data_IF_240704254206
#
_entry.id   IF_240704254206
#
_cell.length_a   1.000
_cell.length_b   1.000
_cell.length_c   1.000
_cell.angle_alpha   90.00
_cell.angle_beta   90.00
_cell.angle_gamma   90.00
#
_symmetry.space_group_name_H-M   'P 1'
#
loop_
_entity.id
_entity.type
_entity.pdbx_description
1 polymer ?
#
# COMPACT_ATOMS: atom_id res chain seq x y z
N UNK A 1 -23.69 59.87 -27.33
CA UNK A 1 -25.14 58.57 -26.83
C UNK A 1 -24.72 57.59 -26.14
N UNK A 2 -25.06 57.17 -25.48
CA UNK A 2 -24.23 56.03 -24.65
C UNK A 2 -25.26 55.33 -25.03
N UNK A 3 -24.52 53.99 -25.67
CA UNK A 3 -25.69 52.60 -25.27
C UNK A 3 -25.93 51.84 -23.89
N UNK A 4 -26.84 52.22 -23.44
CA UNK A 4 -27.23 51.62 -22.47
C UNK A 4 -27.41 49.84 -23.04
N UNK A 5 -26.69 48.88 -22.77
CA UNK A 5 -26.70 47.97 -22.86
C UNK A 5 -27.60 47.00 -21.95
N UNK A 6 -29.16 47.16 -21.71
CA UNK A 6 -29.97 47.41 -21.03
C UNK A 6 -29.46 45.13 -21.21
N UNK A 7 -28.61 44.45 -20.42
CA UNK A 7 -29.25 43.27 -20.51
C UNK A 7 -30.37 42.50 -20.21
N UNK A 8 -30.88 41.88 -20.83
CA UNK A 8 -32.25 41.42 -20.43
C UNK A 8 -31.77 40.31 -19.29
N UNK A 9 -33.21 40.07 -18.21
CA UNK A 9 -33.48 39.68 -17.41
C UNK A 9 -32.84 38.28 -17.21
N UNK A 10 -33.04 37.14 -18.66
CA UNK A 10 -32.64 35.74 -18.96
C UNK A 10 -31.58 35.81 -19.11
N UNK A 11 -30.48 36.87 -19.50
CA UNK A 11 -29.16 36.95 -19.69
C UNK A 11 -28.56 36.78 -18.44
N UNK A 12 -28.65 37.90 -17.66
CA UNK A 12 -28.38 38.17 -16.67
C UNK A 12 -28.99 36.78 -15.57
N UNK A 13 -30.05 36.29 -15.10
CA UNK A 13 -29.74 34.63 -14.60
C UNK A 13 -29.39 33.62 -15.47
N UNK A 14 -28.72 33.58 -16.24
CA UNK A 14 -28.23 32.32 -17.15
C UNK A 14 -26.24 32.63 -16.52
N UNK A 15 -26.42 34.06 -16.90
CA UNK A 15 -25.12 33.84 -16.35
C UNK A 15 -24.47 34.32 -14.75
N UNK A 16 -25.36 34.25 -13.93
CA UNK A 16 -25.66 34.13 -12.81
C UNK A 16 -25.43 32.59 -12.52
N UNK A 17 -26.71 32.02 -12.42
CA UNK A 17 -26.42 30.01 -12.64
C UNK A 17 -24.83 29.81 -13.19
N UNK A 18 -24.86 30.10 -14.35
CA UNK A 18 -23.60 29.32 -15.23
C UNK A 18 -22.10 30.07 -14.02
N UNK A 19 -22.22 31.17 -13.36
CA UNK A 19 -21.09 31.16 -12.82
C UNK A 19 -21.01 30.55 -11.33
N UNK A 20 -22.04 30.71 -10.61
CA UNK A 20 -22.18 29.31 -10.09
C UNK A 20 -22.11 28.18 -9.95
N UNK A 21 -22.69 27.52 -11.29
CA UNK A 21 -21.90 26.39 -11.46
C UNK A 21 -20.28 26.00 -11.90
N UNK A 22 -19.93 26.74 -12.31
CA UNK A 22 -18.28 27.05 -12.94
C UNK A 22 -17.76 27.53 -11.11
N UNK A 23 -17.97 28.08 -10.19
CA UNK A 23 -17.33 28.22 -8.73
C UNK A 23 -17.89 26.45 -8.41
N UNK A 24 -19.22 26.37 -8.17
CA UNK A 24 -19.04 24.71 -7.56
C UNK A 24 -18.18 23.39 -8.37
N UNK A 25 -18.24 23.40 -9.72
CA UNK A 25 -17.27 22.99 -10.60
C UNK A 25 -15.91 22.94 -9.88
N UNK A 26 -15.52 24.05 -10.01
CA UNK A 26 -13.71 24.64 -9.97
C UNK A 26 -13.92 23.65 -8.08
N UNK A 27 -14.50 23.73 -7.06
CA UNK A 27 -14.51 23.75 -5.77
C UNK A 27 -14.62 22.42 -6.20
N UNK A 28 -15.19 21.10 -6.82
CA UNK A 28 -14.64 19.69 -6.94
C UNK A 28 -14.05 19.78 -7.52
N UNK A 29 -13.58 20.13 -8.30
CA UNK A 29 -12.14 19.73 -8.99
C UNK A 29 -10.94 20.31 -8.46
N UNK A 30 -10.60 21.30 -7.46
CA UNK A 30 -10.02 21.41 -6.38
C UNK A 30 -9.49 20.55 -5.31
N UNK A 31 -11.11 20.04 -4.66
CA UNK A 31 -11.14 19.07 -3.32
C UNK A 31 -11.05 17.66 -4.18
N UNK A 32 -10.80 16.95 -5.75
CA UNK A 32 -10.53 16.01 -5.90
C UNK A 32 -8.88 16.11 -6.25
N UNK A 33 -8.32 17.32 -6.44
CA UNK A 33 -7.08 17.19 -6.88
C UNK A 33 -5.72 17.23 -5.55
N UNK A 34 -6.40 18.05 -4.14
CA UNK A 34 -5.94 18.15 -3.25
C UNK A 34 -5.75 16.43 -2.56
N UNK A 35 -7.05 16.00 -2.99
CA UNK A 35 -7.43 14.18 -2.41
C UNK A 35 -6.27 13.60 -2.99
N UNK A 36 -5.91 13.78 -4.72
CA UNK A 36 -4.76 13.03 -5.32
C UNK A 36 -4.15 13.63 -4.87
N UNK A 37 -3.02 14.40 -4.25
CA UNK A 37 -2.04 14.80 -4.33
C UNK A 37 -1.45 14.26 -2.59
N UNK A 38 -2.76 14.05 -1.81
CA UNK A 38 -2.74 13.94 -0.54
C UNK A 38 -2.47 11.94 -0.65
N UNK A 39 -3.10 11.21 -1.57
CA UNK A 39 -2.83 9.96 -1.44
C UNK A 39 -1.45 9.55 -2.60
N UNK A 40 -1.27 10.24 -3.28
CA UNK A 40 0.22 10.32 -3.94
C UNK A 40 1.30 10.36 -2.59
N UNK A 41 1.10 11.36 -1.61
CA UNK A 41 2.37 11.64 -0.77
C UNK A 41 2.12 10.06 0.29
N UNK A 42 0.87 9.67 0.30
CA UNK A 42 0.94 8.51 1.53
C UNK A 42 1.31 7.35 0.77
N UNK A 43 1.37 6.83 -0.19
CA UNK A 43 1.72 5.88 -0.94
C UNK A 43 3.40 6.18 -1.42
N UNK A 44 3.64 6.94 -1.32
CA UNK A 44 5.40 7.07 -1.30
C UNK A 44 5.77 6.73 0.15
N UNK A 45 5.40 7.78 1.19
CA UNK A 45 5.68 7.38 2.72
C UNK A 45 5.59 5.65 2.51
N UNK A 46 4.13 4.87 2.37
CA UNK A 46 3.53 3.76 2.88
C UNK A 46 5.17 3.11 2.10
N UNK A 47 5.09 2.93 0.44
CA UNK A 47 6.17 2.04 -0.22
C UNK A 47 7.66 2.18 0.21
N UNK A 48 8.23 3.68 1.12
CA UNK A 48 9.18 3.79 1.60
C UNK A 48 9.40 3.10 3.17
N UNK A 49 8.58 3.45 3.53
CA UNK A 49 8.20 2.10 5.03
C UNK A 49 8.22 0.89 4.43
N UNK A 50 7.45 0.17 3.65
CA UNK A 50 7.37 -1.55 2.84
C UNK A 50 8.70 -1.91 3.05
N UNK A 51 9.47 -0.88 1.95
CA UNK A 51 10.92 -1.03 1.95
C UNK A 51 12.08 -1.53 2.96
N UNK A 52 11.67 -0.24 4.00
CA UNK A 52 12.48 -0.67 5.21
C UNK A 52 12.17 -1.85 5.91
N UNK A 53 10.59 -2.03 5.98
CA UNK A 53 10.48 -3.04 6.48
C UNK A 53 10.55 -4.18 6.12
N UNK A 54 11.01 -4.62 4.70
CA UNK A 54 11.76 -5.51 4.20
C UNK A 54 12.85 -6.31 4.75
N UNK A 55 13.30 -5.11 4.39
CA UNK A 55 14.84 -4.96 4.83
C UNK A 55 15.04 -5.63 6.08
N UNK A 56 14.39 -5.30 7.46
CA UNK A 56 14.46 -5.51 8.43
C UNK A 56 13.93 -7.07 8.18
N UNK A 57 13.17 -7.42 7.67
CA UNK A 57 12.30 -9.19 7.70
C UNK A 57 13.81 -9.38 7.07
N UNK A 58 14.43 -9.48 6.00
CA UNK A 58 15.39 -9.98 5.48
C UNK A 58 16.85 -10.45 6.14
N UNK A 59 17.16 -9.36 7.22
CA UNK A 59 17.82 -9.58 8.31
C UNK A 59 17.67 -10.40 9.50
N UNK A 60 16.51 -10.56 9.86
CA UNK A 60 15.62 -11.56 10.82
C UNK A 60 15.60 -12.86 10.15
N UNK A 61 15.33 -13.16 9.20
CA UNK A 61 15.29 -14.20 8.22
C UNK A 61 16.92 -15.00 8.50
N UNK A 62 17.59 -14.14 7.96
CA UNK A 62 19.37 -14.75 7.81
C UNK A 62 19.92 -14.73 9.29
N UNK A 63 19.40 -13.69 10.33
CA UNK A 63 19.92 -14.15 12.10
C UNK A 63 18.84 -15.79 11.89
N UNK A 64 17.86 -15.46 11.50
CA UNK A 64 17.12 -16.99 12.54
C UNK A 64 18.02 -17.82 11.58
N UNK A 65 18.04 -18.38 10.36
CA UNK A 65 18.84 -19.42 9.51
C UNK A 65 20.21 -19.03 10.07
N UNK A 66 21.14 -18.34 10.74
CA UNK A 66 22.32 -18.68 11.18
C UNK A 66 22.60 -19.22 12.76
N UNK A 67 21.34 -18.86 13.46
CA UNK A 67 21.00 -19.05 14.69
C UNK A 67 20.70 -21.16 14.73
N UNK A 68 19.74 -21.20 13.92
CA UNK A 68 19.48 -22.75 13.96
C UNK A 68 20.76 -23.28 13.57
N UNK A 69 21.24 -22.97 12.38
CA UNK A 69 22.66 -23.56 11.80
C UNK A 69 23.92 -23.77 13.04
N UNK A 70 24.18 -22.75 13.66
CA UNK A 70 24.80 -22.85 15.23
C UNK A 70 24.37 -23.34 16.34
N UNK A 71 23.32 -23.66 16.49
CA UNK A 71 22.48 -24.82 17.57
C UNK A 71 22.67 -25.98 17.03
N UNK A 72 22.46 -26.35 15.30
CA UNK A 72 22.61 -27.44 14.88
C UNK A 72 24.20 -28.13 15.01
N UNK A 73 25.21 -27.37 14.60
CA UNK A 73 26.43 -27.68 14.86
C UNK A 73 27.08 -27.92 16.13
N UNK A 74 26.43 -26.94 17.21
CA UNK A 74 26.81 -26.95 18.37
C UNK A 74 25.91 -28.83 19.19
N UNK A 75 24.69 -28.70 18.90
CA UNK A 75 24.46 -30.19 18.80
C UNK A 75 25.07 -31.40 18.65
N UNK A 76 25.62 -31.45 17.43
CA UNK A 76 26.56 -32.16 16.72
C UNK A 76 27.92 -32.66 17.68
N UNK A 77 28.46 -31.61 18.76
CA UNK A 77 29.59 -31.85 19.35
C UNK A 77 29.23 -33.05 20.88
N UNK A 78 27.93 -32.85 21.12
CA UNK A 78 27.00 -33.52 22.56
C UNK A 78 26.35 -34.60 22.28
N UNK A 79 26.66 -35.34 20.87
CA UNK A 79 26.19 -36.85 20.54
C UNK A 79 27.55 -37.57 19.97
N UNK A 80 26.80 -39.08 21.02
CA UNK A 80 27.91 -39.92 20.94
C UNK A 80 27.41 -40.95 20.39
N UNK A 81 26.51 -41.18 19.91
CA UNK A 81 26.13 -42.25 18.17
C UNK A 81 25.10 -41.81 17.49
N UNK A 82 25.18 -42.64 16.72
CA UNK A 82 25.22 -42.41 15.07
C UNK A 82 23.27 -42.29 15.12
N UNK A 83 22.52 -42.78 16.00
CA UNK A 83 21.22 -42.96 16.27
C UNK A 83 20.42 -41.16 16.77
N UNK A 84 21.42 -40.45 17.29
CA UNK A 84 21.54 -39.03 17.66
C UNK A 84 22.13 -38.51 17.15
N UNK A 85 23.11 -38.29 15.81
CA UNK A 85 22.79 -37.49 14.92
C UNK A 85 21.71 -38.01 13.75
N UNK A 86 21.20 -39.24 13.51
CA UNK A 86 19.92 -39.01 12.95
C UNK A 86 18.68 -38.17 13.37
N UNK A 87 18.71 -38.43 15.02
CA UNK A 87 17.31 -37.39 15.41
C UNK A 87 17.89 -36.02 15.35
N UNK A 88 18.90 -35.72 15.19
CA UNK A 88 19.21 -34.33 15.26
C UNK A 88 19.12 -33.97 13.56
N UNK A 89 19.68 -34.47 12.84
CA UNK A 89 19.11 -34.37 11.14
C UNK A 89 17.74 -33.99 11.28
N UNK A 90 17.40 -34.96 11.51
CA UNK A 90 15.81 -35.15 11.50
C UNK A 90 14.99 -33.75 11.68
N UNK A 91 15.40 -33.71 13.34
CA UNK A 91 14.94 -32.42 13.93
C UNK A 91 15.06 -30.99 13.21
N UNK A 92 16.52 -31.02 13.13
CA UNK A 92 16.99 -29.69 12.05
C UNK A 92 16.08 -30.08 10.80
N UNK A 93 15.79 -30.72 9.97
CA UNK A 93 15.10 -30.52 8.69
C UNK A 93 13.80 -30.45 9.12
N UNK A 94 12.92 -30.50 10.08
CA UNK A 94 11.70 -30.26 10.34
C UNK A 94 11.67 -29.00 10.93
N UNK A 95 12.44 -28.42 11.44
CA UNK A 95 12.74 -27.10 11.94
C UNK A 95 12.95 -26.15 11.00
N UNK A 96 13.30 -26.34 9.88
CA UNK A 96 13.83 -25.48 8.87
C UNK A 96 12.72 -26.15 8.10
N UNK A 97 12.16 -27.06 7.91
CA UNK A 97 10.83 -26.55 6.79
C UNK A 97 9.65 -25.98 7.70
N UNK A 98 9.41 -26.30 8.74
CA UNK A 98 8.52 -25.24 9.31
C UNK A 98 8.76 -23.62 8.89
N UNK A 99 10.22 -23.46 9.47
CA UNK A 99 10.76 -21.72 9.41
C UNK A 99 10.27 -21.71 7.88
N UNK A 100 10.48 -22.50 6.89
CA UNK A 100 10.32 -22.08 5.43
C UNK A 100 8.94 -21.67 4.87
N UNK A 101 8.21 -22.61 5.23
CA UNK A 101 6.37 -22.30 5.40
C UNK A 101 6.25 -21.24 6.27
N UNK A 102 6.82 -20.77 7.22
CA UNK A 102 6.35 -19.61 8.00
C UNK A 102 6.72 -18.55 7.38
N UNK A 103 8.00 -18.25 6.99
CA UNK A 103 9.19 -17.22 6.15
C UNK A 103 7.69 -16.88 5.31
N UNK A 104 7.89 -18.03 4.10
CA UNK A 104 6.85 -17.98 2.96
C UNK A 104 5.36 -17.36 2.80
N UNK A 105 4.83 -17.69 4.23
CA UNK A 105 3.64 -17.05 4.64
C UNK A 105 3.66 -15.46 4.51
N UNK A 106 4.47 -14.77 5.58
CA UNK A 106 4.64 -13.75 6.06
C UNK A 106 5.06 -12.78 4.51
N UNK A 107 6.01 -13.49 4.02
CA UNK A 107 6.51 -12.77 2.36
C UNK A 107 5.10 -12.95 1.67
N UNK A 108 4.25 -13.34 1.37
CA UNK A 108 3.38 -13.26 0.86
C UNK A 108 2.51 -12.05 1.24
N UNK A 109 1.82 -12.02 2.67
CA UNK A 109 1.13 -11.12 3.93
C UNK A 109 1.84 -9.94 3.13
N UNK A 110 2.56 -9.60 3.85
CA UNK A 110 3.61 -8.81 3.33
C UNK A 110 3.92 -8.21 2.04
N UNK A 111 3.86 -8.92 0.84
CA UNK A 111 3.37 -8.29 -0.37
C UNK A 111 1.44 -8.05 -0.65
N UNK A 112 0.86 -8.60 -0.42
CA UNK A 112 -0.40 -8.62 -0.38
C UNK A 112 -0.38 -6.90 0.54
N UNK A 113 -0.03 -7.04 1.44
CA UNK A 113 -0.61 -5.24 2.52
C UNK A 113 0.10 -4.78 1.64
N UNK A 114 1.49 -4.59 1.23
CA UNK A 114 2.18 -3.16 0.59
C UNK A 114 1.44 -3.00 -0.67
N UNK A 115 0.34 -3.79 -1.46
CA UNK A 115 -0.04 -3.77 -2.74
C UNK A 115 -1.26 -3.19 -2.23
N UNK A 116 -2.51 -3.71 -1.10
CA UNK A 116 -3.42 -3.20 -0.66
C UNK A 116 -3.49 -1.59 -0.42
N UNK A 117 -1.98 -1.17 0.09
CA UNK A 117 -1.96 -0.31 1.24
C UNK A 117 -1.75 1.01 0.18
N UNK A 118 -0.82 0.39 -1.15
CA UNK A 118 -0.47 1.30 -2.02
C UNK A 118 -1.26 1.44 -3.14
N UNK A 119 -2.01 0.50 -3.72
CA UNK A 119 -3.04 0.45 -4.88
C UNK A 119 -3.91 0.97 -4.50
N UNK A 120 -4.74 0.20 -3.39
CA UNK A 120 -6.40 0.66 -2.93
C UNK A 120 -6.77 2.37 -2.84
N UNK A 121 -5.77 3.14 -2.53
CA UNK A 121 -6.33 4.24 -2.13
C UNK A 121 -6.34 5.01 -3.58
N UNK A 122 -5.50 4.86 -4.85
CA UNK A 122 -5.45 5.64 -6.02
C UNK A 122 -6.93 5.10 -6.71
N UNK A 123 -7.20 3.58 -6.51
CA UNK A 123 -8.26 3.19 -7.03
C UNK A 123 -9.74 3.57 -6.43
N UNK A 124 -9.71 3.76 -5.18
CA UNK A 124 -10.82 4.33 -4.22
C UNK A 124 -11.24 5.78 -5.05
N UNK A 125 -10.70 6.22 -4.95
CA UNK A 125 -10.11 7.91 -4.98
C UNK A 125 -10.31 8.23 -6.31
N UNK A 126 -10.09 7.44 -7.73
CA UNK A 126 -10.80 7.16 -9.41
C UNK A 126 -11.90 7.09 -9.50
N UNK A 127 -12.18 5.95 -8.41
CA UNK A 127 -13.55 5.46 -8.22
C UNK A 127 -14.70 6.73 -7.71
N UNK A 128 -14.41 7.45 -6.59
CA UNK A 128 -15.25 8.65 -6.27
C UNK A 128 -15.17 10.07 -7.30
N UNK A 129 -13.91 9.93 -7.76
CA UNK A 129 -13.79 11.10 -8.75
C UNK A 129 -14.58 10.91 -9.85
N UNK A 130 -14.80 9.76 -10.88
CA UNK A 130 -15.77 9.05 -11.61
C UNK A 130 -17.13 9.28 -11.26
N UNK A 131 -17.65 8.63 -9.65
CA UNK A 131 -18.77 9.23 -9.45
C UNK A 131 -19.63 10.84 -9.15
N UNK A 132 -18.00 11.06 -8.96
CA UNK A 132 -18.84 12.79 -8.95
C UNK A 132 -18.74 13.42 -10.23
N UNK A 133 -17.72 13.01 -10.78
CA UNK A 133 -17.74 13.71 -11.87
C UNK A 133 -19.22 12.86 -13.89
N UNK A 134 -19.68 12.31 -12.90
CA UNK A 134 -21.04 12.08 -13.21
C UNK A 134 -22.11 13.22 -13.88
N UNK A 135 -21.59 13.56 -14.87
CA UNK A 135 -22.58 15.18 -15.52
C UNK A 135 -23.64 14.79 -15.05
N UNK A 136 -24.36 16.07 -14.16
CA UNK A 136 -26.26 15.48 -14.12
C UNK A 136 -26.66 15.32 -15.86
N UNK A 137 -27.42 13.90 -16.01
CA UNK A 137 -28.36 14.51 -17.37
C UNK A 137 -29.45 15.18 -17.36
#
# INVERSE_FOLDING_TARGET
MAMSVEVPAAVREFAEKGLEQAKENYAKLKAVAEDANGAVEDTFATATKGMTDFSLRAIDMVKDNADASFDFCKSLFGVKTVSEVIELQTGFVRTQYEAAVSQSKELTEFANDLTQKTFKPLADNAQKAFKDFKLPA
#
